data_IF_873080859731
#
_entry.id   IF_873080859731
#
_cell.length_a   1.000
_cell.length_b   1.000
_cell.length_c   1.000
_cell.angle_alpha   90.00
_cell.angle_beta   90.00
_cell.angle_gamma   90.00
#
_symmetry.space_group_name_H-M   'P 1'
#
loop_
_entity.id
_entity.type
_entity.pdbx_description
1 polymer ?
#
# COMPACT_ATOMS: atom_id res chain seq x y z
N UNK A 1 30.62 6.47 -12.11
CA UNK A 1 29.85 5.24 -11.89
C UNK A 1 28.13 6.11 -11.43
N UNK A 2 27.51 5.46 -11.58
CA UNK A 2 26.01 6.09 -11.63
C UNK A 2 25.14 4.56 -11.29
N UNK A 3 25.08 3.78 -10.40
CA UNK A 3 24.12 2.89 -10.33
C UNK A 3 23.56 2.99 -8.79
N UNK A 4 23.41 3.74 -8.26
CA UNK A 4 22.93 3.90 -6.37
C UNK A 4 21.36 4.32 -6.51
N UNK A 5 20.93 4.89 -7.04
CA UNK A 5 19.63 5.44 -7.57
C UNK A 5 18.58 4.56 -7.82
N UNK A 6 19.15 3.55 -8.30
CA UNK A 6 18.17 2.28 -9.04
C UNK A 6 17.33 1.39 -8.11
N UNK A 7 18.74 0.88 -7.28
CA UNK A 7 18.85 -0.31 -6.53
C UNK A 7 17.65 -0.08 -5.05
N UNK A 8 17.61 1.51 -4.44
CA UNK A 8 16.99 1.99 -3.13
C UNK A 8 15.69 1.48 -3.79
N UNK A 9 15.12 2.26 -4.57
CA UNK A 9 13.63 2.04 -4.74
C UNK A 9 13.26 1.38 -4.97
N UNK A 10 14.00 -0.19 -6.08
CA UNK A 10 13.39 -1.47 -6.29
C UNK A 10 13.07 -1.99 -4.86
N UNK A 11 14.06 -1.63 -4.03
CA UNK A 11 13.69 -2.86 -2.32
C UNK A 11 12.61 -2.09 -1.95
N UNK A 12 12.31 -0.70 -2.16
CA UNK A 12 11.24 -0.10 -0.97
C UNK A 12 9.74 -0.90 -1.98
N UNK A 13 9.49 -0.70 -3.11
CA UNK A 13 8.72 -1.60 -3.73
C UNK A 13 8.45 -2.83 -3.66
N UNK A 14 9.44 -3.67 -3.42
CA UNK A 14 9.57 -5.02 -2.95
C UNK A 14 8.96 -4.89 -1.86
N UNK A 15 9.41 -4.28 -0.85
CA UNK A 15 9.13 -4.41 0.67
C UNK A 15 7.58 -4.01 0.53
N UNK A 16 7.53 -3.13 0.23
CA UNK A 16 5.89 -2.64 -0.21
C UNK A 16 5.09 -3.81 -0.52
N UNK A 17 5.51 -4.50 -1.53
CA UNK A 17 4.68 -5.76 -1.87
C UNK A 17 4.64 -6.76 -0.96
N UNK A 18 5.51 -7.10 -0.32
CA UNK A 18 5.61 -8.28 0.94
C UNK A 18 4.18 -7.24 1.92
N UNK A 19 4.65 -6.08 2.72
CA UNK A 19 4.03 -5.87 3.54
C UNK A 19 2.77 -5.51 3.23
N UNK A 20 2.34 -5.48 1.86
CA UNK A 20 1.07 -5.62 1.04
C UNK A 20 -0.02 -7.36 1.10
N UNK A 21 1.20 -8.08 0.91
CA UNK A 21 0.60 -9.32 1.77
C UNK A 21 -0.10 -9.46 2.70
N UNK A 22 0.97 -9.22 3.47
CA UNK A 22 0.38 -9.42 5.22
C UNK A 22 -0.46 -8.17 5.69
N UNK A 23 -0.86 -7.06 5.00
CA UNK A 23 -2.09 -6.37 4.76
C UNK A 23 -3.42 -7.35 4.57
N UNK A 24 -3.24 -7.83 3.60
CA UNK A 24 -4.51 -8.63 3.22
C UNK A 24 -4.76 -9.43 3.56
N UNK A 25 -3.91 -10.59 4.85
CA UNK A 25 -4.21 -11.27 5.76
C UNK A 25 -4.85 -10.62 6.71
N UNK A 26 -4.67 -9.10 7.07
CA UNK A 26 -5.45 -8.67 8.24
C UNK A 26 -6.69 -7.91 7.94
N UNK A 27 -6.37 -7.56 6.74
CA UNK A 27 -8.09 -6.40 6.38
C UNK A 27 -7.58 -6.04 4.66
N UNK A 28 -8.17 -7.56 4.30
CA UNK A 28 -8.54 -7.59 2.71
C UNK A 28 -9.33 -6.40 2.15
N UNK A 29 -9.84 -5.83 2.63
CA UNK A 29 -10.51 -4.56 1.73
C UNK A 29 -9.62 -3.26 1.99
N UNK A 30 -8.86 -3.39 3.06
CA UNK A 30 -7.72 -2.05 2.83
C UNK A 30 -6.80 -2.25 2.05
N UNK A 31 -6.35 -3.73 1.93
CA UNK A 31 -5.18 -4.31 0.83
C UNK A 31 -5.57 -3.89 -0.72
N UNK A 32 -6.93 -4.16 -0.83
CA UNK A 32 -7.68 -3.72 -2.17
C UNK A 32 -7.56 -2.31 -2.56
N UNK A 33 -7.69 -1.69 -1.51
CA UNK A 33 -7.92 -0.15 -1.52
C UNK A 33 -6.28 0.46 -1.80
N UNK A 34 -5.79 0.07 -1.18
CA UNK A 34 -4.43 0.06 -1.74
C UNK A 34 -3.32 -0.13 -3.07
N UNK A 35 -3.89 -1.32 -3.29
CA UNK A 35 -3.93 -2.06 -4.76
C UNK A 35 -4.30 -0.98 -5.75
N UNK A 36 -5.81 -0.92 -5.65
CA UNK A 36 -6.64 -0.22 -6.82
C UNK A 36 -5.87 1.59 -6.62
N UNK A 37 -5.05 2.30 -5.59
CA UNK A 37 -5.03 3.28 -5.71
C UNK A 37 -3.95 3.52 -6.27
N UNK A 38 -2.75 3.10 -5.51
CA UNK A 38 -1.17 3.29 -5.76
C UNK A 38 -0.50 1.91 -6.91
N UNK A 39 -1.12 0.90 -6.76
CA UNK A 39 -0.64 0.26 -7.87
C UNK A 39 -1.41 0.65 -9.46
N UNK A 40 -2.90 0.36 -9.31
CA UNK A 40 -3.49 0.70 -10.34
C UNK A 40 -4.04 2.39 -10.95
N UNK A 41 -2.99 3.62 -9.59
CA UNK A 41 -3.15 4.35 -10.11
C UNK A 41 -4.45 5.44 -9.93
N UNK A 42 -5.62 4.62 -9.45
CA UNK A 42 -7.52 5.29 -9.37
C UNK A 42 -7.28 6.36 -8.08
N UNK A 43 -8.43 7.17 -8.58
CA UNK A 43 -8.74 8.02 -7.43
C UNK A 43 -9.57 7.54 -6.82
N UNK A 44 -9.76 8.25 -5.38
CA UNK A 44 -10.51 7.43 -4.47
C UNK A 44 -12.07 7.09 -4.59
N UNK A 45 -13.00 7.72 -5.49
CA UNK A 45 -14.07 7.77 -6.78
C UNK A 45 -14.26 7.10 -6.84
N UNK A 46 -13.09 6.69 -7.72
CA UNK A 46 -12.79 5.24 -8.79
C UNK A 46 -12.73 4.11 -7.85
N UNK A 47 -12.38 3.98 -7.26
CA UNK A 47 -11.80 2.74 -5.96
C UNK A 47 -13.43 2.49 -5.66
N UNK A 48 -13.82 3.92 -4.89
CA UNK A 48 -14.77 3.68 -4.48
C UNK A 48 -16.44 2.85 -5.32
N UNK A 49 -16.07 3.47 -6.12
CA UNK A 49 -17.11 2.72 -7.83
C UNK A 49 -16.87 1.27 -7.84
N UNK A 50 -15.52 1.00 -7.90
CA UNK A 50 -15.33 -0.57 -7.89
C UNK A 50 -15.40 -1.21 -7.21
N UNK A 51 -15.53 -0.80 -5.82
CA UNK A 51 -15.55 -1.55 -4.76
C UNK A 51 -17.05 -1.78 -3.94
N UNK A 52 -17.76 -0.62 -4.73
CA UNK A 52 -19.72 -0.48 -4.54
C UNK A 52 -19.14 -0.24 -2.99
N UNK A 53 -18.56 0.95 -2.47
CA UNK A 53 -18.23 1.65 -0.92
C UNK A 53 -18.57 3.23 -1.37
N UNK A 54 -18.56 3.83 -0.02
CA UNK A 54 -18.62 4.83 0.27
C UNK A 54 -17.26 5.53 0.13
N UNK A 55 -17.06 6.97 -0.88
CA UNK A 55 -15.52 7.41 -0.86
C UNK A 55 -14.88 7.62 0.22
N UNK A 56 -16.00 8.17 1.08
CA UNK A 56 -15.61 8.31 2.48
C UNK A 56 -14.89 7.23 3.51
N UNK A 57 -15.54 5.56 3.06
CA UNK A 57 -14.84 4.38 3.78
C UNK A 57 -13.80 4.33 2.61
N UNK A 58 -13.62 4.35 1.56
CA UNK A 58 -12.17 4.63 0.91
C UNK A 58 -11.68 4.96 1.32
N UNK A 59 -11.90 6.69 1.87
CA UNK A 59 -10.44 7.54 2.69
C UNK A 59 -9.89 7.10 3.86
N UNK A 60 -10.87 6.57 4.75
CA UNK A 60 -10.48 6.31 6.11
C UNK A 60 -9.93 4.68 6.10
N UNK A 61 -9.77 4.00 5.09
CA UNK A 61 -9.50 2.52 4.94
C UNK A 61 -8.39 2.86 4.64
N UNK A 62 -7.75 4.05 3.41
CA UNK A 62 -6.76 4.43 2.69
C UNK A 62 -5.51 5.00 4.00
N UNK A 63 -6.41 5.40 5.09
CA UNK A 63 -5.58 6.37 5.97
C UNK A 63 -5.01 5.44 7.12
N UNK A 64 -5.76 4.75 7.03
CA UNK A 64 -5.26 3.03 8.30
C UNK A 64 -4.43 2.48 7.49
N UNK A 65 -4.48 1.82 6.20
CA UNK A 65 -3.81 1.41 5.22
C UNK A 65 -2.58 1.54 5.46
N UNK A 66 -1.95 3.07 5.08
CA UNK A 66 -0.88 3.90 4.96
C UNK A 66 -0.07 3.59 6.18
N UNK A 67 -0.82 3.94 7.79
CA UNK A 67 -0.17 3.82 8.93
C UNK A 67 -0.28 2.50 8.94
N UNK A 68 -0.58 1.53 8.38
CA UNK A 68 0.06 0.28 9.20
C UNK A 68 1.11 -0.17 8.22
N UNK A 69 1.42 0.02 7.18
CA UNK A 69 2.41 0.17 5.93
C UNK A 69 3.50 0.66 6.07
N UNK A 70 3.44 2.32 6.47
CA UNK A 70 4.75 2.70 7.10
C UNK A 70 5.27 1.90 8.07
N UNK A 71 4.29 1.54 9.12
CA UNK A 71 5.04 0.89 10.28
C UNK A 71 5.38 -0.76 10.27
N UNK A 72 5.14 -1.15 9.51
CA UNK A 72 5.16 -2.52 8.85
C UNK A 72 6.94 -2.57 8.07
N UNK A 73 6.91 -1.47 6.99
CA UNK A 73 7.95 -1.07 6.23
C UNK A 73 9.09 -0.47 7.47
N UNK A 74 8.63 0.02 8.78
CA UNK A 74 9.41 0.55 9.16
C UNK A 74 10.26 -0.86 10.14
N UNK A 75 9.03 -1.69 10.63
CA UNK A 75 9.94 -3.15 11.09
C UNK A 75 10.63 -4.04 10.62
N UNK A 76 9.98 -4.08 8.79
CA UNK A 76 10.85 -5.07 7.66
C UNK A 76 12.56 -4.13 7.70
N UNK A 77 12.56 -2.99 7.56
CA UNK A 77 13.88 -2.33 8.04
C UNK A 77 14.80 -2.81 9.21
N UNK A 78 14.30 -2.77 10.14
CA UNK A 78 15.32 -3.14 11.38
C UNK A 78 15.11 -4.73 11.55
N UNK A 79 14.98 -5.63 10.65
CA UNK A 79 15.58 -7.19 10.76
C UNK A 79 16.79 -7.27 9.72
N UNK A 80 17.04 -6.66 9.25
CA UNK A 80 18.56 -6.40 8.17
C UNK A 80 19.48 -5.77 8.35
#
# INVERSE_FOLDING_TARGET
>A
ESVIVSKQRTADVVALDEALIKLAEVDPQQARIVELRFFGGLTVEQAADILSISPATVKRNWNVAKAWLARELERNQSDV
#
